data_IF_762970423419
#
_entry.id   IF_762970423419
#
_cell.length_a   1.000
_cell.length_b   1.000
_cell.length_c   1.000
_cell.angle_alpha   90.00
_cell.angle_beta   90.00
_cell.angle_gamma   90.00
#
_symmetry.space_group_name_H-M   'P 1'
#
loop_
_entity.id
_entity.type
_entity.pdbx_description
1 polymer ?
#
# COMPACT_ATOMS: atom_id res chain seq x y z
N UNK A 1 -42.11 -0.30 19.10
CA UNK A 1 -42.07 -0.56 17.61
C UNK A 1 -41.76 0.39 16.51
N UNK A 2 -41.99 1.49 16.99
CA UNK A 2 -41.75 2.51 15.62
C UNK A 2 -40.26 2.93 15.31
N UNK A 3 -39.41 2.72 16.44
CA UNK A 3 -37.55 3.03 16.49
C UNK A 3 -37.28 1.57 15.75
N UNK A 4 -37.98 0.47 15.43
CA UNK A 4 -37.26 -0.72 14.93
C UNK A 4 -37.78 -0.28 13.38
N UNK A 5 -39.15 0.03 13.22
CA UNK A 5 -39.16 0.71 11.91
C UNK A 5 -38.09 1.38 10.56
N UNK A 6 -37.91 2.24 11.89
CA UNK A 6 -37.10 3.73 11.30
C UNK A 6 -35.76 3.43 11.44
N UNK A 7 -34.99 2.17 12.27
CA UNK A 7 -33.61 1.51 12.09
C UNK A 7 -33.32 0.43 10.78
N UNK A 8 -34.53 0.17 10.63
CA UNK A 8 -35.10 -0.85 9.28
C UNK A 8 -34.87 0.15 7.98
N UNK A 9 -35.80 0.97 8.00
CA UNK A 9 -35.90 1.94 6.72
C UNK A 9 -34.61 3.18 6.37
N UNK A 10 -33.33 3.44 7.77
CA UNK A 10 -32.12 3.81 7.23
C UNK A 10 -31.34 2.75 6.89
N UNK A 11 -31.49 1.27 7.64
CA UNK A 11 -30.53 0.76 6.81
C UNK A 11 -30.82 0.09 5.46
N UNK A 12 -32.23 0.57 4.81
CA UNK A 12 -32.32 -0.26 3.63
C UNK A 12 -32.12 0.95 2.99
N UNK A 13 -32.48 2.30 3.08
CA UNK A 13 -31.45 3.66 2.25
C UNK A 13 -30.13 3.63 2.32
N UNK A 14 -29.69 3.14 3.40
CA UNK A 14 -27.85 2.83 3.11
C UNK A 14 -27.43 1.83 2.02
N UNK A 15 -28.40 0.62 2.14
CA UNK A 15 -28.30 -0.55 1.29
C UNK A 15 -28.44 -0.10 -0.08
N UNK A 16 -29.44 0.62 -0.48
CA UNK A 16 -29.67 0.69 -2.15
C UNK A 16 -29.05 2.31 -2.57
N UNK A 17 -27.83 2.73 -1.40
CA UNK A 17 -27.38 4.19 -1.51
C UNK A 17 -25.90 3.39 -1.87
N UNK A 18 -25.57 1.97 -1.54
CA UNK A 18 -24.20 1.62 -1.72
C UNK A 18 -24.75 -0.24 -3.28
N UNK A 19 -26.11 0.42 -3.37
CA UNK A 19 -26.01 -0.52 -4.51
C UNK A 19 -26.27 0.27 -5.38
N UNK A 20 -26.32 1.61 -5.73
CA UNK A 20 -26.70 2.56 -6.63
C UNK A 20 -25.23 3.11 -7.09
N UNK A 21 -24.31 3.32 -5.81
CA UNK A 21 -22.87 3.94 -6.19
C UNK A 21 -22.29 2.56 -6.44
N UNK A 22 -22.29 1.45 -7.08
CA UNK A 22 -21.37 0.71 -7.05
C UNK A 22 -20.39 -0.29 -6.64
N UNK A 23 -20.73 -0.07 -5.57
CA UNK A 23 -19.71 -0.01 -4.51
C UNK A 23 -19.65 -1.93 -4.33
N UNK A 24 -20.96 -2.23 -3.82
CA UNK A 24 -21.79 -3.86 -3.86
C UNK A 24 -20.76 -4.48 -4.67
N UNK A 25 -21.00 -3.99 -6.22
CA UNK A 25 -20.71 -4.84 -7.69
C UNK A 25 -18.58 -5.08 -7.71
N UNK A 26 -18.49 -3.89 -6.99
CA UNK A 26 -16.77 -3.81 -6.95
C UNK A 26 -16.38 -4.83 -6.46
N UNK A 27 -17.27 -5.07 -4.90
CA UNK A 27 -16.56 -5.51 -3.97
C UNK A 27 -16.50 -7.47 -4.01
N UNK A 28 -17.89 -7.61 -4.91
CA UNK A 28 -18.02 -9.09 -5.53
C UNK A 28 -17.81 -9.13 -6.99
N UNK A 29 -17.59 -8.62 -7.53
CA UNK A 29 -17.37 -8.93 -9.44
C UNK A 29 -15.69 -9.53 -8.78
N UNK A 30 -15.23 -10.08 -7.82
CA UNK A 30 -13.51 -10.32 -8.00
C UNK A 30 -13.94 -12.21 -8.22
N UNK A 31 -14.36 -12.89 -9.73
CA UNK A 31 -14.29 -14.06 -10.27
C UNK A 31 -12.84 -14.79 -10.60
N UNK A 32 -12.75 -15.67 -8.75
CA UNK A 32 -11.75 -16.55 -8.41
C UNK A 32 -12.31 -17.54 -9.80
N UNK A 33 -11.33 -17.95 -10.91
CA UNK A 33 -11.13 -18.47 -11.92
C UNK A 33 -10.48 -19.54 -10.98
N UNK A 34 -10.45 -20.76 -11.05
CA UNK A 34 -9.02 -22.19 -10.25
C UNK A 34 -8.58 -22.44 -11.28
N UNK A 35 -6.96 -22.35 -11.23
CA UNK A 35 -6.22 -23.50 -12.13
C UNK A 35 -6.23 -24.68 -12.30
N UNK A 36 -6.45 -25.51 -13.76
CA UNK A 36 -6.34 -26.87 -13.91
C UNK A 36 -5.81 -27.61 -12.63
N UNK A 37 -6.29 -28.92 -12.37
CA UNK A 37 -5.97 -29.65 -11.53
C UNK A 37 -3.89 -29.60 -11.57
N UNK A 38 -2.98 -29.46 -10.73
CA UNK A 38 -2.01 -29.77 -10.34
C UNK A 38 -2.23 -30.62 -9.20
N UNK A 39 -0.82 -31.51 -9.22
CA UNK A 39 -1.20 -32.68 -7.78
C UNK A 39 -1.65 -32.36 -6.71
N UNK A 40 -2.09 -33.30 -6.21
CA UNK A 40 -2.55 -33.12 -4.23
C UNK A 40 -1.90 -32.37 -3.19
N UNK A 41 -0.35 -32.17 -3.58
CA UNK A 41 0.54 -31.23 -2.85
C UNK A 41 -0.15 -29.99 -3.02
N UNK A 42 -0.10 -29.57 -4.05
CA UNK A 42 -0.74 -28.69 -4.71
C UNK A 42 -1.71 -28.21 -4.15
N UNK A 43 -3.06 -29.19 -4.17
CA UNK A 43 -4.43 -28.69 -3.55
C UNK A 43 -3.88 -28.17 -2.07
N UNK A 44 -3.44 -29.26 -1.20
CA UNK A 44 -3.37 -28.73 0.30
C UNK A 44 -2.50 -27.82 0.83
N UNK A 45 -1.84 -26.91 0.08
CA UNK A 45 -0.70 -26.21 0.18
C UNK A 45 -1.94 -24.85 -0.44
N UNK A 46 -2.52 -24.98 -1.23
CA UNK A 46 -3.39 -24.14 -1.55
C UNK A 46 -4.66 -23.38 -0.75
N UNK A 47 -5.23 -24.53 -0.36
CA UNK A 47 -5.79 -24.58 0.56
C UNK A 47 -5.94 -24.11 1.77
N UNK A 48 -5.04 -24.75 2.63
CA UNK A 48 -3.68 -23.53 3.60
C UNK A 48 -3.66 -22.88 3.26
N UNK A 49 -3.00 -21.75 1.90
CA UNK A 49 -3.11 -20.30 2.09
C UNK A 49 -3.94 -19.58 1.65
N UNK A 50 -4.69 -20.32 1.32
CA UNK A 50 -6.68 -19.77 1.43
C UNK A 50 -7.33 -19.40 2.09
N UNK A 51 -6.98 -20.60 3.08
CA UNK A 51 -7.48 -20.22 4.64
C UNK A 51 -6.55 -19.52 5.32
N UNK A 52 -5.58 -19.45 5.08
CA UNK A 52 -4.84 -18.18 5.93
C UNK A 52 -4.90 -16.68 5.30
N UNK A 53 -5.22 -16.30 3.72
CA UNK A 53 -5.42 -15.32 3.65
C UNK A 53 -6.72 -15.00 3.82
N UNK A 54 -7.54 -16.05 4.12
CA UNK A 54 -9.14 -15.61 4.71
C UNK A 54 -9.00 -15.02 5.97
N UNK A 55 -8.34 -16.01 6.84
CA UNK A 55 -7.96 -15.47 8.04
C UNK A 55 -7.46 -13.91 8.12
N UNK A 56 -6.64 -13.61 7.59
CA UNK A 56 -5.93 -12.64 7.50
C UNK A 56 -7.01 -11.23 6.81
N UNK A 57 -8.19 -11.50 5.97
CA UNK A 57 -8.47 -10.47 5.22
C UNK A 57 -10.19 -10.61 6.34
N UNK A 58 -10.05 -11.61 7.57
CA UNK A 58 -11.28 -11.58 8.75
C UNK A 58 -10.85 -10.66 9.90
N UNK A 59 -9.31 -10.96 9.98
CA UNK A 59 -8.73 -10.41 11.25
C UNK A 59 -8.00 -8.91 10.89
N UNK A 60 -7.89 -8.44 9.92
CA UNK A 60 -6.78 -7.32 9.80
C UNK A 60 -7.59 -6.50 8.67
N UNK A 61 -8.29 -7.15 7.29
CA UNK A 61 -9.30 -6.11 6.38
C UNK A 61 -10.62 -6.31 6.70
N UNK A 62 -11.24 -6.62 7.71
CA UNK A 62 -12.57 -6.43 7.38
C UNK A 62 -12.89 -5.72 8.39
N UNK A 63 -12.05 -5.67 9.93
CA UNK A 63 -12.39 -4.77 10.76
C UNK A 63 -12.64 -3.35 10.20
N UNK A 64 -11.32 -2.67 9.21
CA UNK A 64 -10.90 -2.15 9.20
C UNK A 64 -12.23 -1.01 7.83
N UNK A 65 -12.52 -2.29 7.25
CA UNK A 65 -13.44 -1.93 5.99
C UNK A 65 -14.84 -1.56 6.35
N UNK A 66 -15.50 -2.31 7.79
CA UNK A 66 -16.51 -1.91 8.55
C UNK A 66 -16.37 -1.03 9.22
N UNK A 67 -15.66 -0.59 9.44
CA UNK A 67 -15.36 0.83 10.53
C UNK A 67 -15.23 1.90 9.45
N UNK A 68 -14.71 2.32 8.40
CA UNK A 68 -15.02 3.18 7.10
C UNK A 68 -16.55 2.68 6.90
N UNK A 69 -17.35 1.80 6.82
CA UNK A 69 -18.51 1.39 6.22
C UNK A 69 -19.43 1.99 7.25
N UNK A 70 -18.88 2.09 8.82
CA UNK A 70 -19.31 3.06 9.64
C UNK A 70 -19.44 4.47 9.66
N UNK A 71 -18.10 4.37 9.40
CA UNK A 71 -17.84 6.28 9.31
C UNK A 71 -18.89 6.71 8.31
N UNK A 72 -18.93 6.27 7.02
CA UNK A 72 -19.72 6.47 5.97
C UNK A 72 -22.02 6.64 5.96
N UNK A 73 -21.60 5.13 6.92
CA UNK A 73 -23.31 5.50 7.60
C UNK A 73 -23.81 6.51 8.71
N UNK A 74 -23.08 6.62 9.19
CA UNK A 74 -23.34 8.08 10.22
C UNK A 74 -22.52 9.35 9.40
N UNK A 75 -22.32 9.09 8.66
CA UNK A 75 -22.45 10.82 7.92
C UNK A 75 -23.86 11.24 7.70
N UNK A 76 -24.16 12.61 7.95
CA UNK A 76 -25.61 13.49 7.68
C UNK A 76 -25.64 13.84 6.52
N UNK A 77 -25.00 13.88 5.61
CA UNK A 77 -25.13 13.82 4.51
C UNK A 77 -24.20 13.24 3.49
N UNK A 78 -24.42 12.38 2.93
CA UNK A 78 -23.96 11.12 2.63
C UNK A 78 -23.47 11.71 0.96
N UNK A 79 -21.91 11.19 0.85
CA UNK A 79 -21.00 11.68 -0.20
C UNK A 79 -21.24 11.42 -1.45
N UNK A 80 -21.90 12.47 -2.63
CA UNK A 80 -22.41 12.26 -4.10
C UNK A 80 -20.63 10.57 -4.43
N UNK A 81 -19.91 10.39 -4.14
CA UNK A 81 -18.97 8.92 -4.68
C UNK A 81 -18.62 8.80 -3.45
N UNK A 82 -19.31 7.49 -3.11
CA UNK A 82 -19.12 6.54 -1.76
C UNK A 82 -17.35 6.27 -2.00
N UNK A 83 -17.36 5.36 -3.28
CA UNK A 83 -16.52 4.91 -3.98
C UNK A 83 -14.93 5.88 -3.18
N UNK A 84 -15.10 6.98 -3.61
CA UNK A 84 -13.58 8.16 -3.62
C UNK A 84 -13.52 8.29 -2.23
N UNK A 85 -15.22 7.94 -1.21
CA UNK A 85 -15.25 8.27 0.04
C UNK A 85 -14.11 7.25 0.83
N UNK A 86 -14.36 6.19 0.33
CA UNK A 86 -14.08 4.62 0.75
C UNK A 86 -12.36 4.37 0.62
N UNK A 87 -12.26 4.97 -0.56
CA UNK A 87 -10.39 5.33 -1.13
C UNK A 87 -9.80 5.96 -0.10
N UNK A 88 -10.24 7.22 -0.03
CA UNK A 88 -9.90 7.97 0.61
C UNK A 88 -9.21 7.34 2.31
N UNK A 89 -10.13 7.12 2.76
CA UNK A 89 -10.19 6.27 4.52
C UNK A 89 -9.70 5.20 4.33
N UNK A 90 -9.36 4.33 3.85
CA UNK A 90 -8.33 3.30 3.37
C UNK A 90 -6.90 3.86 2.87
N UNK A 91 -6.73 5.12 2.76
CA UNK A 91 -5.07 5.03 2.61
C UNK A 91 -5.01 4.71 1.10
N UNK A 92 -6.14 4.42 0.11
CA UNK A 92 -5.73 3.84 -1.55
C UNK A 92 -5.79 5.15 -2.01
N UNK A 93 -6.06 6.51 -1.65
CA UNK A 93 -5.65 7.60 -2.26
C UNK A 93 -4.28 7.67 -1.88
N UNK A 94 -3.41 7.62 -3.06
CA UNK A 94 -2.11 7.70 -3.66
C UNK A 94 -1.71 8.59 -2.14
N UNK A 95 -0.30 8.92 -1.74
CA UNK A 95 0.38 9.84 -1.44
C UNK A 95 0.00 11.23 -1.99
N UNK A 96 -0.18 11.94 -0.67
CA UNK A 96 -0.68 13.36 -1.87
C UNK A 96 0.24 13.80 -2.82
N UNK A 97 -0.48 14.49 -3.71
CA UNK A 97 0.82 15.00 -4.64
C UNK A 97 1.83 15.68 -4.59
N UNK A 98 1.71 16.39 -3.64
CA UNK A 98 2.66 17.50 -2.75
C UNK A 98 3.51 16.46 -2.12
N UNK A 99 3.15 15.10 -1.08
CA UNK A 99 4.06 14.69 -0.55
C UNK A 99 5.10 13.98 -1.38
N UNK A 100 4.60 13.49 -2.68
CA UNK A 100 5.44 12.81 -3.86
C UNK A 100 6.27 13.58 -4.41
N UNK A 101 5.94 14.96 -4.68
CA UNK A 101 7.05 16.15 -5.30
C UNK A 101 7.85 16.36 -4.33
N UNK A 102 7.17 16.55 -2.93
CA UNK A 102 8.58 16.70 -2.16
C UNK A 102 9.63 15.32 -2.07
N UNK A 103 9.14 14.06 -1.97
CA UNK A 103 10.53 13.43 -1.71
C UNK A 103 10.75 12.73 -3.07
N UNK A 104 10.53 13.36 -4.13
CA UNK A 104 11.22 13.32 -5.47
C UNK A 104 12.06 14.43 -5.63
N UNK A 105 11.56 15.51 -5.09
CA UNK A 105 12.78 16.95 -4.76
C UNK A 105 14.03 15.70 -3.84
N UNK A 106 13.87 15.48 -2.93
CA UNK A 106 14.93 14.91 -2.20
C UNK A 106 15.49 14.03 -2.40
N UNK A 107 15.00 13.17 -3.50
CA UNK A 107 15.72 12.02 -4.03
C UNK A 107 16.24 12.27 -5.19
N UNK A 108 16.13 13.43 -5.93
CA UNK A 108 17.34 13.94 -6.55
C UNK A 108 18.53 14.87 -6.07
N UNK A 109 18.41 15.67 -4.79
CA UNK A 109 19.37 16.26 -4.37
C UNK A 109 20.15 14.98 -3.37
N UNK A 110 20.08 13.94 -2.79
CA UNK A 110 20.42 12.92 -2.12
C UNK A 110 21.55 12.24 -3.22
N UNK A 111 20.57 11.74 -4.84
CA UNK A 111 21.25 11.02 -6.04
C UNK A 111 22.61 12.14 -5.92
N UNK A 112 22.42 13.73 -6.40
CA UNK A 112 23.21 14.45 -6.73
C UNK A 112 24.46 14.13 -5.41
N UNK A 113 24.00 14.13 -3.80
CA UNK A 113 25.04 14.15 -3.12
C UNK A 113 25.90 13.10 -3.38
N UNK A 114 25.36 11.90 -3.43
CA UNK A 114 25.95 11.06 -4.11
C UNK A 114 26.75 11.05 -4.59
N UNK A 115 26.65 11.72 -5.69
CA UNK A 115 27.03 11.15 -7.06
C UNK A 115 28.55 12.28 -7.11
N UNK A 116 28.82 13.06 -5.90
CA UNK A 116 30.05 14.78 -6.02
C UNK A 116 31.01 14.01 -4.74
N UNK A 117 30.29 13.04 -3.62
CA UNK A 117 31.05 12.41 -2.87
C UNK A 117 31.39 10.95 -3.85
N UNK A 118 30.45 10.33 -4.60
CA UNK A 118 31.71 9.26 -4.94
C UNK A 118 32.86 10.16 -6.01
N UNK A 119 32.97 11.23 -6.70
CA UNK A 119 33.66 12.00 -7.18
C UNK A 119 35.07 12.50 -6.45
N UNK A 120 34.38 12.91 -5.56
CA UNK A 120 35.05 13.12 -4.53
C UNK A 120 36.19 12.24 -3.93
N UNK A 121 35.44 11.04 -3.54
CA UNK A 121 36.28 9.93 -2.83
C UNK A 121 37.43 9.39 -3.89
N UNK A 122 37.18 9.25 -5.30
CA UNK A 122 37.62 9.12 -6.10
C UNK A 122 38.96 9.63 -6.65
N UNK A 123 38.66 11.24 -6.32
CA UNK A 123 39.80 11.90 -6.88
C UNK A 123 40.33 11.90 -5.38
N UNK A 124 40.09 12.16 -4.16
CA UNK A 124 40.71 12.02 -3.16
C UNK A 124 41.64 10.39 -3.39
N UNK A 125 41.50 9.39 -3.58
CA UNK A 125 41.98 8.13 -3.68
C UNK A 125 43.20 8.02 -4.77
N UNK A 126 42.94 9.01 -5.71
CA UNK A 126 43.72 9.31 -6.57
C UNK A 126 45.17 9.80 -6.31
N UNK A 127 44.82 10.98 -5.60
CA UNK A 127 45.93 11.97 -4.47
C UNK A 127 46.12 10.94 -3.64
N UNK A 128 45.71 10.15 -2.77
CA UNK A 128 46.53 9.53 -2.17
C UNK A 128 47.66 8.43 -2.67
N UNK A 129 46.92 7.73 -4.00
CA UNK A 129 48.00 6.99 -4.81
C UNK A 129 49.41 7.71 -5.08
N UNK A 130 49.21 9.21 -5.80
CA UNK A 130 49.82 9.83 -6.04
C UNK A 130 50.90 10.31 -4.97
N UNK A 131 50.88 10.03 -3.73
CA UNK A 131 51.74 10.45 -2.60
C UNK A 131 52.09 8.98 -2.31
N UNK A 132 52.08 7.94 -2.45
CA UNK A 132 52.38 6.38 -2.81
C UNK A 132 53.59 5.87 -4.11
N UNK A 133 54.60 7.10 -4.24
CA UNK A 133 55.68 6.45 -4.84
C UNK A 133 57.10 6.94 -3.59
N UNK A 134 57.34 6.42 -2.86
CA UNK A 134 58.64 5.84 -3.05
C UNK A 134 59.08 4.15 -2.03
N UNK A 135 59.81 3.55 -3.00
CA UNK A 135 60.07 2.10 -2.62
C UNK A 135 61.45 2.52 -1.89
N UNK A 136 61.58 3.79 -1.30
CA UNK A 136 63.51 3.68 -0.57
C UNK A 136 63.32 4.39 0.48
N UNK A 137 63.07 3.44 1.29
CA UNK A 137 63.56 3.37 2.88
C UNK A 137 64.13 1.87 3.59
N UNK A 138 65.13 1.40 3.18
CA UNK A 138 66.05 0.97 4.14
C UNK A 138 66.02 -0.83 3.65
N UNK A 139 66.61 -1.03 2.19
CA UNK A 139 67.22 -2.52 2.59
C UNK A 139 68.96 -1.86 2.56
N UNK A 140 69.03 -1.59 3.64
CA UNK A 140 70.47 -2.07 3.97
C UNK A 140 71.13 -2.10 5.24
N UNK A 141 71.38 -2.86 5.69
CA UNK A 141 72.27 -3.42 7.18
C UNK A 141 71.50 -3.82 8.67
#
# INVERSE_FOLDING_TARGET
>A
MAQYRASESKREQFRRYLEKSGVLDTLTSGKWTPPPPFSLVTLTIMHSVKQSFNLFLLISVLPLFLAVLVALYEEPEKPNNALDFIKLHLGAAGPEPADTEALRTELADLQQKCSELMEENKELRSRLMQYEPSPDGEAAE
#
